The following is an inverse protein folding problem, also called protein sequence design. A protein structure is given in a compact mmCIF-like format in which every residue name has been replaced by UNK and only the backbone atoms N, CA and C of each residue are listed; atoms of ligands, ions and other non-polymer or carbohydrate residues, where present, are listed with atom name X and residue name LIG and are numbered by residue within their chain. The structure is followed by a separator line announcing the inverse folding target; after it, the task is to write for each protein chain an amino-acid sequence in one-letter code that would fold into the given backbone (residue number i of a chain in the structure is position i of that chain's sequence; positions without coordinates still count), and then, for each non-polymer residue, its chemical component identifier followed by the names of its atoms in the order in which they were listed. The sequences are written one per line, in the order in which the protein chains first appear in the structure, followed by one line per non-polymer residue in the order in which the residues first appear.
data_IF_350943139450
#
_entry.id   IF_350943139450
#
_cell.length_a   1.000
_cell.length_b   1.000
_cell.length_c   1.000
_cell.angle_alpha   90.00
_cell.angle_beta   90.00
_cell.angle_gamma   90.00
#
_symmetry.space_group_name_H-M   'P 1'
#
loop_
_entity.id
_entity.type
_entity.pdbx_description
1 polymer ?
#
# COMPACT_ATOMS: atom_id res chain seq x y z
N UNK A 1 -33.73 0.37 0.82
CA UNK A 1 -33.32 0.77 -0.75
C UNK A 1 -32.40 -1.14 -0.68
N UNK A 2 -33.43 -1.49 -1.67
CA UNK A 2 -32.20 -2.74 -2.46
C UNK A 2 -31.29 -2.45 -2.97
N UNK A 3 -30.10 -3.06 -2.77
CA UNK A 3 -28.64 -2.76 -3.13
C UNK A 3 -27.99 -3.94 -3.18
N UNK A 4 -27.50 -4.39 -4.47
CA UNK A 4 -27.02 -5.72 -5.19
C UNK A 4 -25.49 -6.08 -4.46
N UNK A 5 -25.17 -5.19 -3.34
CA UNK A 5 -23.46 -4.92 -3.05
C UNK A 5 -23.51 -3.83 -2.35
N UNK A 6 -23.15 -4.25 -0.78
CA UNK A 6 -22.56 -3.03 0.43
C UNK A 6 -21.34 -3.40 0.86
N UNK A 7 -20.74 -2.16 1.08
CA UNK A 7 -19.22 -2.41 2.05
C UNK A 7 -19.49 -1.32 3.39
N UNK A 8 -18.89 -1.93 3.55
CA UNK A 8 -18.93 -1.40 5.26
C UNK A 8 -17.50 -1.25 5.58
N UNK A 9 -17.31 0.30 5.87
CA UNK A 9 -16.81 0.87 6.55
C UNK A 9 -17.02 2.09 7.49
N UNK A 10 -17.36 1.52 8.56
CA UNK A 10 -17.83 1.66 9.71
C UNK A 10 -16.86 2.33 10.48
N UNK A 11 -15.52 1.88 10.70
CA UNK A 11 -13.75 2.17 11.00
C UNK A 11 -13.95 1.73 12.90
N UNK A 12 -13.22 2.38 13.02
CA UNK A 12 -12.67 1.91 15.00
C UNK A 12 -13.12 3.18 15.71
N UNK A 13 -14.11 3.11 15.89
CA UNK A 13 -14.98 4.00 16.58
C UNK A 13 -14.75 4.11 18.08
N UNK A 14 -14.25 3.12 18.65
CA UNK A 14 -14.41 3.00 20.41
C UNK A 14 -12.99 2.86 20.56
N UNK A 15 -12.86 3.85 21.77
CA UNK A 15 -11.39 4.01 22.43
C UNK A 15 -11.15 2.32 23.29
N UNK A 16 -9.91 1.64 23.24
CA UNK A 16 -9.74 0.57 24.56
C UNK A 16 -9.79 1.31 25.84
N UNK A 17 -10.79 0.47 27.06
CA UNK A 17 -10.41 0.89 27.94
C UNK A 17 -9.88 0.22 28.80
N UNK A 18 -9.34 1.36 29.80
CA UNK A 18 -8.66 1.02 31.13
C UNK A 18 -9.32 0.79 32.18
N UNK A 19 -8.67 -0.90 32.26
CA UNK A 19 -9.28 -1.02 33.70
C UNK A 19 -8.63 -0.89 34.49
N UNK A 20 -8.84 -0.30 35.45
CA UNK A 20 -7.65 0.39 36.46
C UNK A 20 -8.75 1.27 37.72
N UNK A 21 -8.61 0.54 39.47
CA UNK A 21 -9.58 1.40 40.47
C UNK A 21 -9.21 2.83 40.21
N UNK A 22 -10.63 3.36 40.52
CA UNK A 22 -10.80 5.25 40.31
C UNK A 22 -11.15 5.30 38.64
N UNK A 23 -11.20 4.23 37.82
CA UNK A 23 -11.28 4.99 36.42
C UNK A 23 -12.79 5.62 36.19
N UNK A 24 -13.55 5.55 36.64
CA UNK A 24 -15.13 6.18 36.25
C UNK A 24 -15.24 7.58 37.53
N UNK A 25 -14.05 8.18 37.54
CA UNK A 25 -14.15 9.24 38.47
C UNK A 25 -14.89 10.85 37.62
N UNK A 26 -15.14 11.77 38.06
CA UNK A 26 -15.28 12.65 37.30
C UNK A 26 -13.86 13.52 36.90
N UNK A 27 -13.67 13.98 35.86
CA UNK A 27 -11.84 14.74 35.40
C UNK A 27 -11.65 13.17 34.51
N UNK A 28 -12.02 11.95 34.36
CA UNK A 28 -11.22 11.02 33.74
C UNK A 28 -12.31 11.64 32.15
N UNK A 29 -11.71 11.57 30.82
CA UNK A 29 -12.20 11.52 30.13
C UNK A 29 -11.46 10.95 28.70
N UNK A 30 -13.26 10.50 28.39
CA UNK A 30 -12.91 9.28 26.74
C UNK A 30 -11.97 10.32 25.88
N UNK A 31 -11.23 9.73 25.38
CA UNK A 31 -9.90 10.05 24.34
C UNK A 31 -10.87 11.17 22.66
N UNK A 32 -11.86 10.06 22.30
CA UNK A 32 -12.49 10.55 21.38
C UNK A 32 -13.54 11.48 21.67
N UNK A 33 -14.44 10.95 22.68
CA UNK A 33 -15.04 12.22 22.67
C UNK A 33 -14.85 13.70 23.41
N UNK A 34 -13.85 13.53 23.86
CA UNK A 34 -12.58 14.69 24.33
C UNK A 34 -12.53 15.58 22.77
N UNK A 35 -11.73 14.66 22.04
CA UNK A 35 -11.87 15.43 20.91
C UNK A 35 -12.57 15.57 19.73
N UNK A 36 -13.94 15.14 19.76
CA UNK A 36 -15.18 15.60 19.42
C UNK A 36 -15.67 16.64 19.79
N UNK A 37 -15.95 16.93 21.10
CA UNK A 37 -16.10 17.92 21.51
C UNK A 37 -15.53 19.23 21.30
N UNK A 38 -14.42 19.00 21.31
CA UNK A 38 -13.40 20.59 20.70
C UNK A 38 -13.75 20.37 19.84
N UNK A 39 -13.92 19.68 18.44
CA UNK A 39 -14.00 20.00 17.35
C UNK A 39 -15.46 20.65 16.81
N UNK A 40 -16.21 20.14 18.17
CA UNK A 40 -17.79 20.86 17.71
C UNK A 40 -18.05 22.19 19.01
N UNK A 41 -16.77 22.92 19.27
CA UNK A 41 -16.69 23.95 19.89
C UNK A 41 -17.83 23.63 21.62
N UNK A 42 -17.71 22.26 21.81
CA UNK A 42 -18.38 22.09 23.27
C UNK A 42 -17.35 22.36 24.35
N UNK A 43 -17.91 22.34 25.83
CA UNK A 43 -17.49 22.18 26.84
C UNK A 43 -16.74 20.65 26.98
N UNK A 44 -15.47 20.50 27.52
CA UNK A 44 -14.69 19.28 27.69
C UNK A 44 -14.84 18.95 29.21
N UNK A 45 -15.01 20.03 30.07
CA UNK A 45 -14.83 19.75 31.14
C UNK A 45 -13.23 19.28 31.82
N UNK A 46 -12.57 19.47 30.90
CA UNK A 46 -10.51 19.49 31.00
C UNK A 46 -10.86 21.05 32.72
N UNK A 47 -9.73 20.61 33.30
CA UNK A 47 -8.74 21.45 34.23
C UNK A 47 -7.68 21.53 33.82
N UNK A 48 -6.50 22.27 34.78
CA UNK A 48 -6.12 22.42 34.29
C UNK A 48 -4.47 21.43 34.47
N UNK A 49 -4.44 20.75 34.76
CA UNK A 49 -3.50 19.27 35.10
C UNK A 49 -3.57 18.47 34.28
N UNK A 50 -3.21 18.04 33.14
CA UNK A 50 -3.90 16.85 32.28
C UNK A 50 -2.74 15.74 32.71
N UNK A 51 -3.45 14.29 32.94
CA UNK A 51 -2.53 13.54 32.13
C UNK A 51 -3.20 12.88 30.75
N UNK A 52 -2.32 12.59 29.87
CA UNK A 52 -2.72 11.52 28.64
C UNK A 52 -1.72 9.86 28.99
N UNK A 53 -2.71 9.08 29.30
CA UNK A 53 -2.00 7.72 28.72
C UNK A 53 -2.05 7.37 27.62
N UNK A 54 -0.69 7.04 27.07
CA UNK A 54 -0.43 6.29 25.41
C UNK A 54 0.71 7.21 25.16
N UNK A 55 0.79 6.60 23.97
CA UNK A 55 2.00 6.92 23.25
C UNK A 55 1.67 7.07 21.45
N UNK A 56 0.45 6.72 20.99
CA UNK A 56 0.01 6.61 19.85
C UNK A 56 -0.47 7.74 18.68
N UNK A 57 -1.08 8.12 17.71
CA UNK A 57 -1.75 9.49 17.57
C UNK A 57 -2.36 9.91 18.15
N UNK A 58 -3.41 8.89 18.52
CA UNK A 58 -4.52 9.89 19.35
C UNK A 58 -3.83 10.30 21.02
N UNK A 59 -2.97 9.68 21.62
CA UNK A 59 -2.72 10.32 22.65
C UNK A 59 -1.51 11.73 22.35
N UNK A 60 -1.12 11.73 21.07
CA UNK A 60 -0.58 13.06 20.84
C UNK A 60 -1.53 14.13 20.22
N UNK A 61 -2.08 13.54 19.44
CA UNK A 61 -3.58 14.22 19.22
C UNK A 61 -4.26 14.58 20.63
N UNK A 62 -4.70 14.25 21.17
CA UNK A 62 -5.43 14.63 22.60
C UNK A 62 -4.03 15.81 23.86
N UNK A 63 -2.88 15.16 23.45
CA UNK A 63 -1.95 15.90 24.29
C UNK A 63 -1.78 17.37 23.70
N UNK A 64 -1.75 17.30 22.37
CA UNK A 64 -1.67 18.97 21.52
C UNK A 64 -2.97 19.86 21.59
N UNK A 65 -4.05 19.43 21.53
CA UNK A 65 -5.42 19.68 21.99
C UNK A 65 -5.95 20.37 23.52
N UNK A 66 -5.20 19.49 24.14
CA UNK A 66 -5.01 20.12 25.70
C UNK A 66 -4.17 21.07 26.11
N UNK A 67 -3.07 20.98 25.21
CA UNK A 67 -2.17 22.31 25.50
C UNK A 67 -2.48 23.26 25.35
N UNK A 68 -3.67 23.19 24.03
CA UNK A 68 -4.11 24.76 23.16
C UNK A 68 -5.38 25.26 24.44
N UNK A 69 -6.05 24.27 25.25
CA UNK A 69 -7.27 24.37 25.98
C UNK A 69 -6.58 24.60 27.64
N UNK A 70 -5.45 24.02 28.15
CA UNK A 70 -5.54 24.51 29.24
C UNK A 70 -4.39 25.86 29.50
N UNK A 71 -3.69 26.38 28.26
CA UNK A 71 -3.04 27.46 27.67
C UNK A 71 -1.89 27.70 28.50
N UNK A 72 -1.16 28.99 28.70
CA UNK A 72 -0.01 29.17 29.42
C UNK A 72 0.37 28.48 31.03
N UNK A 73 -1.14 28.67 31.73
CA UNK A 73 -0.96 28.18 33.29
C UNK A 73 -1.34 27.01 33.35
N UNK A 74 -1.40 26.15 32.38
CA UNK A 74 -1.76 24.77 32.50
C UNK A 74 -0.32 23.75 32.00
N UNK A 75 -0.56 22.87 32.53
CA UNK A 75 0.18 21.75 32.37
C UNK A 75 -0.50 20.54 31.58
N UNK A 76 0.48 19.77 30.92
CA UNK A 76 -0.16 18.50 30.14
C UNK A 76 1.17 17.80 30.33
N UNK A 77 0.88 16.35 30.62
CA UNK A 77 2.04 15.33 31.04
C UNK A 77 1.46 13.86 29.83
N UNK A 78 2.36 13.69 29.18
CA UNK A 78 2.33 12.24 28.82
C UNK A 78 2.25 11.50 29.72
N UNK A 79 1.88 9.91 29.86
CA UNK A 79 2.60 9.02 31.11
C UNK A 79 2.99 7.92 29.99
N UNK A 80 3.44 6.98 29.62
CA UNK A 80 3.76 6.00 28.39
C UNK A 80 4.72 4.79 29.57
N UNK A 81 4.09 3.60 29.07
CA UNK A 81 4.79 2.53 30.04
C UNK A 81 6.11 1.95 29.04
N UNK A 82 6.28 2.87 27.88
CA UNK A 82 7.82 2.41 27.22
C UNK A 82 8.69 3.62 27.33
N UNK A 83 9.37 3.77 26.04
CA UNK A 83 10.55 5.11 25.93
C UNK A 83 9.61 5.46 24.71
N UNK A 84 10.16 7.10 24.56
CA UNK A 84 9.48 7.77 23.46
C UNK A 84 9.98 6.81 22.00
N UNK A 85 11.41 6.36 22.06
CA UNK A 85 11.63 5.79 20.82
C UNK A 85 11.11 4.41 20.36
N UNK A 86 10.13 4.23 21.49
CA UNK A 86 9.29 3.71 20.98
C UNK A 86 7.86 3.67 20.77
N UNK A 87 7.47 4.86 20.88
CA UNK A 87 5.94 5.30 20.74
C UNK A 87 5.29 4.43 19.38
N UNK A 88 4.34 4.08 19.34
CA UNK A 88 3.81 3.98 17.60
C UNK A 88 3.35 5.22 17.15
N UNK A 89 2.98 6.76 17.59
CA UNK A 89 2.91 8.07 17.14
C UNK A 89 3.94 7.68 15.90
N UNK A 90 3.57 8.93 14.53
CA UNK A 90 4.95 9.37 13.91
C UNK A 90 5.60 10.02 14.93
N UNK A 91 6.69 10.19 14.03
CA UNK A 91 8.11 10.98 14.48
C UNK A 91 7.70 12.70 14.50
N UNK A 92 7.09 12.93 13.51
CA UNK A 92 6.77 14.20 13.51
C UNK A 92 5.57 14.77 14.28
N UNK A 93 4.66 13.89 14.92
CA UNK A 93 3.93 14.38 16.03
C UNK A 93 4.30 13.82 17.39
N UNK A 94 5.65 13.15 17.71
CA UNK A 94 6.20 13.00 19.07
C UNK A 94 7.10 14.47 18.79
N UNK A 95 7.65 14.66 18.05
CA UNK A 95 8.24 16.18 18.11
C UNK A 95 7.70 16.96 18.16
N UNK A 96 6.38 17.25 17.74
CA UNK A 96 5.49 18.18 17.82
C UNK A 96 5.18 18.94 19.10
N UNK A 97 4.84 17.54 19.73
CA UNK A 97 3.99 16.92 21.26
C UNK A 97 5.52 18.10 21.97
N UNK A 98 6.36 17.62 21.60
CA UNK A 98 7.84 17.84 22.68
C UNK A 98 8.04 19.69 22.78
N UNK A 99 8.37 19.99 21.08
CA UNK A 99 8.73 21.21 20.75
C UNK A 99 7.23 22.17 21.28
N UNK A 100 5.94 21.90 21.49
CA UNK A 100 5.27 22.38 22.47
C UNK A 100 5.21 22.25 24.02
N UNK A 101 5.71 21.80 24.55
CA UNK A 101 6.31 21.69 25.74
C UNK A 101 5.83 20.78 26.82
N UNK A 102 5.24 19.67 26.65
CA UNK A 102 4.71 18.50 26.98
C UNK A 102 5.68 17.93 27.44
N UNK A 103 5.46 17.10 28.89
CA UNK A 103 6.41 16.48 29.88
C UNK A 103 5.84 14.89 29.02
N UNK A 104 6.95 14.19 28.87
CA UNK A 104 6.80 12.97 28.85
C UNK A 104 7.30 11.79 29.82
N UNK A 105 6.74 11.11 30.51
CA UNK A 105 7.08 10.54 31.55
C UNK A 105 6.74 8.74 31.42
N UNK A 106 8.34 8.86 30.46
CA UNK A 106 8.52 7.31 29.98
C UNK A 106 8.70 6.08 31.51
N UNK A 107 9.02 4.64 30.89
CA UNK A 107 8.57 4.01 31.62
C UNK A 107 7.85 4.22 33.22
N UNK A 108 6.38 4.08 32.84
CA UNK A 108 5.46 4.73 33.50
C UNK A 108 4.47 4.16 33.48
N UNK A 109 3.39 2.99 33.86
CA UNK A 109 2.40 2.76 33.67
C UNK A 109 1.25 2.73 34.62
N UNK A 110 -0.07 3.16 34.68
CA UNK A 110 -0.75 3.49 35.37
C UNK A 110 -1.06 1.98 36.29
N UNK A 111 -1.88 2.53 37.61
CA UNK A 111 -1.93 1.39 38.55
C UNK A 111 -3.42 1.89 39.18
N UNK A 112 -3.49 3.15 39.21
CA UNK A 112 -4.65 3.75 40.11
C UNK A 112 -5.21 5.08 39.99
N UNK A 113 -6.48 5.80 39.36
CA UNK A 113 -6.86 6.68 39.64
C UNK A 113 -6.80 7.02 40.97
N UNK A 114 -6.47 8.05 41.89
CA UNK A 114 -6.56 8.12 42.91
C UNK A 114 -7.42 9.65 43.16
N UNK A 115 -8.87 8.93 43.51
CA UNK A 115 -10.09 9.97 43.90
C UNK A 115 -10.20 10.50 45.04
N UNK A 116 -10.68 12.06 44.78
CA UNK A 116 -10.74 12.50 46.24
C UNK A 116 -12.20 13.58 45.68
N UNK A 117 -13.16 13.41 46.69
CA UNK A 117 -14.66 14.02 46.62
C UNK A 117 -15.29 13.64 45.28
N UNK A 118 -15.11 12.23 44.97
CA UNK A 118 -15.42 11.96 43.28
C UNK A 118 -14.94 12.39 41.96
N UNK A 119 -13.73 13.14 42.54
CA UNK A 119 -12.89 13.59 41.05
C UNK A 119 -11.80 12.90 41.35
N UNK A 120 -11.12 12.59 39.87
CA UNK A 120 -9.76 12.77 39.75
C UNK A 120 -8.84 13.66 40.53
N UNK A 121 -7.99 13.04 41.19
CA UNK A 121 -6.88 13.93 41.93
C UNK A 121 -5.14 14.02 41.45
N UNK A 122 -5.02 13.01 41.65
CA UNK A 122 -3.72 11.97 40.78
C UNK A 122 -4.34 10.63 40.14
N UNK A 123 -2.89 10.71 38.95
CA UNK A 123 -3.27 9.17 38.76
C UNK A 123 -1.64 8.52 39.21
N UNK A 124 -1.82 7.22 39.77
CA UNK A 124 -0.91 6.72 40.40
C UNK A 124 -0.42 5.64 39.40
N UNK A 125 0.98 5.53 39.50
CA UNK A 125 1.67 5.07 38.36
C UNK A 125 3.28 3.96 38.65
N UNK A 126 3.13 2.96 38.26
CA UNK A 126 4.52 1.69 38.56
C UNK A 126 5.48 2.09 37.24
N UNK A 127 6.86 2.34 38.15
CA UNK A 127 8.05 2.53 37.46
C UNK A 127 8.04 1.16 36.11
N UNK A 128 8.48 1.43 35.09
CA UNK A 128 8.88 0.24 34.12
C UNK A 128 9.93 -0.04 34.05
N UNK A 129 10.81 -1.26 33.85
CA UNK A 129 11.53 -1.28 33.15
C UNK A 129 11.41 -2.42 31.75
N UNK A 130 12.28 -2.07 30.88
CA UNK A 130 12.20 -3.09 29.58
C UNK A 130 12.74 -4.32 29.88
N UNK A 131 12.67 -4.93 28.85
CA UNK A 131 12.85 -6.83 29.13
C UNK A 131 13.03 -6.97 27.58
N UNK A 132 12.92 -8.51 27.07
CA UNK A 132 13.90 -8.98 25.94
C UNK A 132 12.14 -8.81 25.08
N UNK A 133 12.37 -8.72 23.63
CA UNK A 133 11.33 -8.51 22.45
C UNK A 133 9.99 -9.48 22.93
N UNK A 134 9.02 -9.39 22.77
CA UNK A 134 7.87 -10.35 22.94
C UNK A 134 7.78 -10.25 21.35
N UNK A 135 6.70 -11.38 21.39
CA UNK A 135 5.63 -11.78 19.89
C UNK A 135 5.64 -10.63 19.35
N UNK A 136 5.27 -9.86 19.31
CA UNK A 136 5.14 -8.59 18.48
C UNK A 136 6.83 -7.93 17.92
N UNK A 137 7.76 -8.52 18.51
CA UNK A 137 8.89 -7.82 18.11
C UNK A 137 9.26 -6.74 18.89
N UNK A 138 8.52 -6.25 20.16
CA UNK A 138 8.45 -5.13 20.95
C UNK A 138 9.37 -5.14 21.98
N UNK A 139 9.85 -4.08 22.67
CA UNK A 139 10.41 -4.82 23.82
C UNK A 139 9.59 -4.91 25.36
N UNK A 140 9.36 -5.96 25.68
CA UNK A 140 8.44 -6.08 27.28
C UNK A 140 8.79 -5.34 28.03
N UNK A 141 7.87 -4.84 29.18
CA UNK A 141 7.94 -4.31 29.87
C UNK A 141 7.52 -4.61 31.42
N UNK A 142 8.43 -4.58 32.30
CA UNK A 142 7.90 -5.09 33.47
C UNK A 142 7.93 -4.36 34.05
N UNK A 143 6.65 -4.56 35.77
CA UNK A 143 6.76 -3.33 37.04
C UNK A 143 7.87 -3.37 37.68
N UNK A 144 8.51 -2.84 38.47
CA UNK A 144 9.41 -2.79 39.20
C UNK A 144 8.81 -1.95 40.86
N UNK A 145 8.23 -3.32 41.35
CA UNK A 145 7.87 -4.11 42.61
C UNK A 145 7.90 -2.44 43.55
N UNK A 146 7.44 -1.69 44.51
CA UNK A 146 7.39 -0.48 44.92
C UNK A 146 7.71 0.62 44.92
N UNK A 147 7.86 0.84 43.76
CA UNK A 147 7.92 1.96 42.90
C UNK A 147 6.99 3.28 42.70
N UNK A 148 6.03 2.76 43.17
CA UNK A 148 4.55 3.52 42.86
C UNK A 148 4.90 4.89 43.53
N UNK A 149 4.24 6.00 42.42
CA UNK A 149 4.30 7.64 42.22
C UNK A 149 3.11 8.16 42.27
N UNK A 150 2.61 9.22 42.39
CA UNK A 150 1.30 9.61 42.50
C UNK A 150 1.84 10.82 41.80
N UNK A 151 1.10 11.18 40.43
CA UNK A 151 1.08 12.35 39.21
C UNK A 151 0.12 13.27 39.60
N UNK A 152 -0.04 14.23 40.38
CA UNK A 152 -1.01 15.20 40.15
C UNK A 152 -1.59 15.50 39.16
N UNK A 153 -3.09 14.97 39.07
CA UNK A 153 -3.64 15.84 37.81
C UNK A 153 -5.58 16.09 38.59
N UNK A 154 -5.89 16.68 37.77
CA UNK A 154 -6.90 17.13 37.81
C UNK A 154 -8.45 16.45 36.46
N UNK A 155 -7.59 16.06 35.80
CA UNK A 155 -7.79 15.27 34.02
C UNK A 155 -7.03 14.42 33.50
N UNK A 156 -7.68 12.77 33.44
CA UNK A 156 -6.91 11.85 32.84
C UNK A 156 -7.72 11.59 31.57
N UNK A 157 -6.83 11.36 30.32
CA UNK A 157 -7.32 10.71 29.20
C UNK A 157 -6.80 9.50 29.14
N UNK A 158 -7.17 8.51 29.28
CA UNK A 158 -6.76 7.34 28.70
C UNK A 158 -6.46 7.26 27.21
N UNK A 159 -5.35 7.50 26.63
CA UNK A 159 -5.57 7.41 24.79
C UNK A 159 -4.62 5.73 24.28
N UNK A 160 -5.60 4.57 24.65
CA UNK A 160 -4.31 3.87 24.94
C UNK A 160 -4.83 3.18 23.30
N UNK A 161 -5.48 3.30 22.55
CA UNK A 161 -6.28 2.23 21.83
C UNK A 161 -7.75 2.56 21.25
N UNK A 162 -8.04 2.07 19.53
CA UNK A 162 -9.00 2.44 19.43
C UNK A 162 -9.86 0.58 19.27
N UNK A 163 -11.45 0.44 18.69
CA UNK A 163 -11.70 -0.39 18.69
C UNK A 163 -12.90 -0.50 17.90
N UNK A 164 -13.37 -1.56 16.95
CA UNK A 164 -14.18 -1.55 15.94
C UNK A 164 -15.95 -1.74 16.53
N UNK A 165 -16.13 -0.70 16.29
CA UNK A 165 -17.66 -0.51 16.30
C UNK A 165 -18.60 -1.02 15.21
N UNK A 166 -18.77 -2.48 15.43
CA UNK A 166 -19.76 -3.41 15.13
C UNK A 166 -20.27 -4.17 15.71
N UNK A 167 -21.37 -3.76 16.32
CA UNK A 167 -22.65 -4.90 17.19
C UNK A 167 -23.33 -5.07 16.41
N UNK A 168 -23.42 -5.36 15.34
CA UNK A 168 -24.87 -5.16 14.70
C UNK A 168 -24.48 -6.63 13.68
N UNK A 169 -23.33 -7.24 13.60
CA UNK A 169 -22.82 -8.42 12.74
C UNK A 169 -21.88 -9.23 13.75
N UNK A 170 -21.78 -10.57 13.31
CA UNK A 170 -20.77 -11.16 14.04
C UNK A 170 -19.75 -11.25 13.24
N UNK A 171 -18.34 -11.25 14.20
CA UNK A 171 -16.69 -10.74 13.27
C UNK A 171 -16.66 -11.73 12.11
N UNK A 172 -17.07 -13.30 12.63
CA UNK A 172 -16.55 -14.27 11.91
C UNK A 172 -17.14 -14.30 10.23
N UNK A 173 -18.06 -13.76 10.30
CA UNK A 173 -18.87 -13.48 8.83
C UNK A 173 -18.49 -12.39 8.02
N UNK A 174 -17.30 -11.51 8.83
CA UNK A 174 -16.71 -10.24 8.28
C UNK A 174 -15.59 -10.25 8.11
N UNK A 175 -14.72 -11.89 7.96
CA UNK A 175 -13.58 -12.64 7.51
C UNK A 175 -13.93 -12.22 5.94
N UNK A 176 -12.09 -11.50 5.44
CA UNK A 176 -11.87 -11.50 3.73
C UNK A 176 -11.39 -12.98 3.89
N UNK A 177 -11.12 -13.38 2.55
CA UNK A 177 -10.06 -14.13 1.83
C UNK A 177 -8.83 -13.62 1.93
N UNK A 178 -7.19 -14.03 1.46
CA UNK A 178 -6.20 -13.37 1.79
C UNK A 178 -6.46 -12.64 -0.30
N UNK A 179 -6.00 -11.29 0.13
CA UNK A 179 -6.19 -10.31 -1.08
C UNK A 179 -7.71 -9.84 -1.66
N UNK A 180 -8.81 -10.52 -1.19
CA UNK A 180 -10.16 -9.75 -1.52
C UNK A 180 -10.76 -9.29 -0.02
N UNK A 181 -11.59 -8.16 -0.16
CA UNK A 181 -11.98 -7.31 0.64
C UNK A 181 -13.77 -7.92 0.36
N UNK A 182 -14.32 -8.99 -0.37
CA UNK A 182 -15.35 -9.35 -0.06
C UNK A 182 -15.61 -10.42 1.38
N UNK A 183 -16.75 -10.30 2.06
CA UNK A 183 -16.89 -11.11 3.06
C UNK A 183 -17.28 -12.57 2.68
N UNK A 184 -17.49 -13.19 4.31
CA UNK A 184 -18.25 -14.25 3.79
C UNK A 184 -19.98 -14.31 3.60
N UNK A 185 -20.10 -13.01 3.62
CA UNK A 185 -21.86 -12.65 3.07
C UNK A 185 -21.72 -12.51 1.84
N UNK A 186 -22.37 -13.19 0.86
CA UNK A 186 -22.58 -12.98 -0.14
C UNK A 186 -23.10 -11.09 -0.38
N UNK A 187 -22.28 -10.74 -1.62
CA UNK A 187 -22.20 -9.17 -1.70
C UNK A 187 -22.01 -8.30 -0.52
N UNK A 188 -21.57 -8.42 0.03
CA UNK A 188 -20.89 -7.83 1.44
C UNK A 188 -19.31 -7.63 1.25
N UNK A 189 -18.71 -6.18 1.67
CA UNK A 189 -17.62 -5.96 1.31
C UNK A 189 -16.93 -5.10 2.64
N UNK A 190 -15.48 -5.13 2.86
CA UNK A 190 -15.58 -4.80 4.08
C UNK A 190 -14.07 -4.02 3.93
N UNK A 191 -14.14 -2.89 4.05
CA UNK A 191 -12.19 -2.15 3.82
C UNK A 191 -12.06 -1.16 5.33
N UNK A 192 -10.87 -0.96 5.14
CA UNK A 192 -10.07 0.73 6.36
C UNK A 192 -10.43 -0.04 7.40
N UNK A 193 -9.95 0.82 8.69
CA UNK A 193 -10.02 0.46 9.62
C UNK A 193 -10.92 -0.17 9.89
N UNK A 194 -12.35 -0.89 9.42
CA UNK A 194 -13.39 -1.82 9.95
C UNK A 194 -12.64 -2.87 9.39
N UNK A 195 -11.62 -2.87 8.67
CA UNK A 195 -11.10 -4.79 8.54
C UNK A 195 -9.80 -4.65 9.41
N UNK A 196 -9.18 -3.31 9.54
CA UNK A 196 -7.39 -3.82 9.80
C UNK A 196 -7.35 -2.96 11.20
N UNK A 197 -8.32 -2.64 11.77
CA UNK A 197 -8.07 -2.25 12.84
C UNK A 197 -7.55 -0.63 12.78
N UNK A 198 -6.87 0.28 13.75
CA UNK A 198 -6.74 1.44 13.80
C UNK A 198 -5.65 1.15 12.78
N UNK A 199 -5.53 2.34 11.85
CA UNK A 199 -4.49 2.37 10.32
C UNK A 199 -4.41 3.97 9.90
N UNK A 200 -3.84 3.91 8.76
CA UNK A 200 -3.62 5.23 8.60
C UNK A 200 -5.45 5.78 7.33
N UNK A 201 -4.97 6.96 7.62
CA UNK A 201 -5.79 7.09 6.38
C UNK A 201 -5.74 6.76 4.52
N UNK A 202 -4.44 6.79 4.49
CA UNK A 202 -4.19 6.13 3.01
C UNK A 202 -4.74 4.58 2.70
N UNK A 203 -4.20 3.89 3.99
CA UNK A 203 -4.60 2.75 4.01
C UNK A 203 -6.20 2.61 3.90
N UNK A 204 -6.60 3.02 4.22
CA UNK A 204 -8.24 3.01 4.26
C UNK A 204 -8.58 3.20 2.83
N UNK A 205 -7.86 4.62 2.04
CA UNK A 205 -8.61 5.03 1.10
C UNK A 205 -7.76 3.84 -0.22
N UNK A 206 -6.90 2.96 0.38
CA UNK A 206 -6.47 2.48 -0.66
C UNK A 206 -7.37 1.00 -0.43
N UNK A 207 -7.68 1.04 0.41
CA UNK A 207 -8.79 -0.58 0.58
C UNK A 207 -10.07 0.27 -0.31
N UNK A 208 -10.88 1.14 -0.01
CA UNK A 208 -12.19 1.70 -0.44
C UNK A 208 -11.58 1.28 -1.85
N UNK A 209 -10.38 2.21 -2.37
CA UNK A 209 -10.36 1.58 -4.00
C UNK A 209 -10.54 0.06 -4.88
N UNK A 210 -9.67 -0.41 -4.01
CA UNK A 210 -9.59 -2.04 -4.22
C UNK A 210 -11.01 -2.84 -4.13
N UNK A 211 -11.56 -2.35 -3.45
CA UNK A 211 -13.14 -3.00 -3.10
C UNK A 211 -13.79 -2.72 -3.79
N UNK A 212 -13.54 -1.51 -4.41
CA UNK A 212 -14.80 -1.05 -5.20
C UNK A 212 -14.62 -1.31 -6.78
N UNK A 213 -13.20 -1.88 -6.93
CA UNK A 213 -12.56 -2.65 -8.08
C UNK A 213 -12.81 -3.94 -8.29
N UNK A 214 -13.41 -4.48 -7.10
CA UNK A 214 -13.53 -5.82 -6.55
C UNK A 214 -15.46 -5.92 -6.81
N UNK A 215 -15.43 -5.11 -6.53
CA UNK A 215 -17.51 -4.89 -6.36
C UNK A 215 -17.37 -5.03 -7.92
N UNK A 216 -17.23 -4.15 -8.92
CA UNK A 216 -17.22 -4.02 -10.22
C UNK A 216 -16.61 -4.76 -10.96
N UNK A 217 -15.60 -5.82 -10.89
CA UNK A 217 -15.75 -6.61 -11.07
C UNK A 217 -16.79 -7.72 -11.19
N UNK A 218 -17.19 -8.29 -10.24
CA UNK A 218 -18.26 -9.25 -9.43
C UNK A 218 -20.05 -8.66 -10.02
N UNK A 219 -19.86 -7.29 -10.27
CA UNK A 219 -20.98 -7.39 -10.93
C UNK A 219 -20.69 -7.06 -12.29
N UNK A 220 -19.77 -8.00 -13.05
CA UNK A 220 -19.92 -8.04 -14.74
C UNK A 220 -19.02 -6.53 -14.70
N UNK A 221 -18.90 -5.54 -14.12
CA UNK A 221 -18.72 -4.17 -14.65
C UNK A 221 -16.98 -4.21 -14.81
N UNK A 222 -16.90 -3.51 -15.82
CA UNK A 222 -15.00 -3.03 -16.11
C UNK A 222 -15.40 -1.88 -14.89
N UNK A 223 -13.57 -1.75 -14.40
CA UNK A 223 -13.21 -0.79 -13.87
C UNK A 223 -13.36 0.04 -14.66
N UNK A 224 -13.89 1.67 -15.01
CA UNK A 224 -13.79 2.33 -15.45
C UNK A 224 -11.99 3.29 -14.45
N UNK A 225 -11.19 3.42 -15.37
CA UNK A 225 -10.28 4.57 -15.00
C UNK A 225 -10.26 5.93 -14.93
N UNK A 226 -10.78 7.03 -13.61
CA UNK A 226 -10.38 8.11 -13.67
C UNK A 226 -9.14 9.04 -13.97
N UNK A 227 -8.91 8.28 -15.67
CA UNK A 227 -7.70 9.10 -16.38
C UNK A 227 -8.21 10.83 -16.36
N UNK A 228 -7.64 11.92 -15.55
CA UNK A 228 -8.28 13.35 -15.74
C UNK A 228 -8.31 13.67 -17.13
N UNK A 229 -9.25 14.33 -17.82
CA UNK A 229 -9.19 14.77 -18.78
C UNK A 229 -8.13 15.58 -19.59
N UNK A 230 -7.51 15.25 -20.55
CA UNK A 230 -6.81 16.13 -21.43
C UNK A 230 -5.06 15.86 -20.54
N UNK A 231 -5.09 14.74 -20.17
CA UNK A 231 -3.61 14.33 -20.14
C UNK A 231 -2.90 14.63 -21.15
N UNK A 232 -2.10 14.81 -21.01
CA UNK A 232 -0.42 15.47 -22.06
C UNK A 232 0.12 13.79 -21.95
N UNK A 233 0.91 13.32 -22.93
CA UNK A 233 1.67 12.20 -23.20
C UNK A 233 3.14 12.87 -23.00
N UNK A 234 3.78 12.72 -22.36
CA UNK A 234 5.18 13.15 -22.48
C UNK A 234 6.13 11.70 -23.26
N UNK A 235 7.36 12.96 -24.30
CA UNK A 235 8.20 12.50 -24.38
C UNK A 235 9.14 11.75 -23.65
N UNK A 236 9.78 10.44 -24.12
CA UNK A 236 10.85 9.33 -23.10
C UNK A 236 12.01 9.93 -22.70
N UNK A 237 12.06 11.03 -23.59
CA UNK A 237 13.83 12.20 -23.18
C UNK A 237 13.58 13.20 -22.37
N UNK A 238 12.31 13.67 -22.69
CA UNK A 238 11.73 14.97 -21.49
C UNK A 238 11.72 14.17 -19.95
N UNK A 239 11.00 12.77 -20.42
CA UNK A 239 10.81 11.96 -19.35
C UNK A 239 11.92 11.64 -18.37
N UNK A 240 12.96 11.50 -18.78
CA UNK A 240 14.33 11.48 -18.79
C UNK A 240 15.32 12.47 -17.77
N UNK A 241 15.08 13.48 -19.04
CA UNK A 241 15.80 14.95 -18.45
C UNK A 241 15.09 14.92 -16.95
N UNK A 242 13.93 15.19 -17.17
CA UNK A 242 13.38 15.41 -15.64
C UNK A 242 14.04 14.71 -14.34
N UNK A 243 14.45 13.75 -14.64
CA UNK A 243 15.04 12.75 -13.23
C UNK A 243 16.29 12.99 -12.94
N UNK A 244 17.02 14.00 -13.96
CA UNK A 244 18.81 13.93 -14.00
C UNK A 244 18.81 14.69 -12.52
N UNK A 245 17.87 15.88 -12.10
CA UNK A 245 18.21 16.47 -11.21
C UNK A 245 17.08 16.39 -10.28
N UNK A 246 17.68 16.47 -8.89
CA UNK A 246 16.29 16.47 -7.80
C UNK A 246 16.47 17.89 -7.25
N UNK A 247 15.41 18.40 -7.94
CA UNK A 247 14.33 19.62 -7.50
C UNK A 247 14.01 18.95 -6.51
N UNK A 248 14.03 20.37 -5.16
CA UNK A 248 13.25 20.31 -3.75
C UNK A 248 12.23 20.97 -3.62
N UNK A 249 11.04 20.56 -3.09
CA UNK A 249 10.21 21.32 -3.07
C UNK A 249 9.87 22.46 -2.04
N UNK A 250 9.02 23.31 -1.91
CA UNK A 250 8.64 24.13 -0.85
C UNK A 250 8.32 23.79 0.73
N UNK A 251 9.13 24.50 1.86
CA UNK A 251 9.17 23.77 2.93
C UNK A 251 8.02 24.79 3.68
N UNK A 252 7.04 23.87 3.88
CA UNK A 252 5.94 24.89 4.72
C UNK A 252 6.72 25.47 6.01
N UNK A 253 5.99 26.39 6.05
CA UNK A 253 6.61 26.87 7.37
C UNK A 253 5.62 26.67 8.34
N UNK A 254 6.61 26.08 9.66
CA UNK A 254 6.30 25.80 10.84
C UNK A 254 6.18 26.53 11.71
N UNK A 255 5.26 27.29 12.21
CA UNK A 255 5.09 27.82 13.44
C UNK A 255 5.53 27.39 14.97
N UNK A 256 6.81 27.32 15.11
CA UNK A 256 7.32 26.85 16.42
C UNK A 256 7.12 27.75 17.45
N UNK A 257 5.82 27.21 18.20
CA UNK A 257 4.85 27.82 19.32
C UNK A 257 5.25 27.14 20.37
N UNK A 258 5.77 27.06 21.31
CA UNK A 258 6.00 26.39 22.76
C UNK A 258 4.91 27.31 23.88
N UNK A 259 4.08 26.17 23.47
CA UNK A 259 2.50 26.38 25.00
C UNK A 259 1.60 27.34 23.75
N UNK A 260 1.16 27.03 22.28
CA UNK A 260 -0.43 27.56 22.00
C UNK A 260 -1.11 27.77 22.72
N UNK A 261 -1.79 28.42 22.60
CA UNK A 261 -3.39 28.87 23.57
C UNK A 261 -4.10 29.35 22.70
N UNK A 262 -4.26 28.49 21.44
CA UNK A 262 -5.15 28.68 20.51
C UNK A 262 -5.07 27.79 19.20
N UNK A 263 -6.30 27.71 17.97
CA UNK A 263 -5.78 26.63 17.47
C UNK A 263 -5.79 27.18 15.88
N UNK A 264 -4.69 27.88 15.96
CA UNK A 264 -4.14 28.93 15.07
C UNK A 264 -3.20 27.20 14.30
N UNK A 265 -3.27 27.56 12.83
CA UNK A 265 -2.68 26.71 11.61
C UNK A 265 -1.14 26.55 11.94
N UNK A 266 -0.22 25.73 12.93
CA UNK A 266 0.89 24.95 12.91
C UNK A 266 1.33 25.03 11.94
N UNK A 267 1.24 24.31 10.59
CA UNK A 267 1.85 23.76 9.21
C UNK A 267 1.62 24.78 8.60
N UNK A 268 1.64 25.56 8.00
CA UNK A 268 1.54 26.59 6.58
C UNK A 268 1.18 25.77 5.44
N UNK A 269 -0.01 26.35 4.83
CA UNK A 269 -0.59 25.91 3.68
C UNK A 269 0.50 26.27 2.34
N UNK A 270 0.55 25.68 1.69
CA UNK A 270 0.90 26.35 -0.36
C UNK A 270 0.23 27.28 -0.15
N UNK A 271 0.20 28.38 -1.03
CA UNK A 271 -0.49 29.34 -1.60
C UNK A 271 -0.41 29.13 -3.39
N UNK A 272 -1.47 29.04 -3.84
CA UNK A 272 -1.69 28.81 -5.48
C UNK A 272 -0.34 28.76 -6.10
N UNK A 273 0.52 29.75 -5.91
CA UNK A 273 1.68 30.07 -6.53
C UNK A 273 2.74 28.74 -6.97
N UNK A 274 2.72 28.35 -5.19
CA UNK A 274 3.83 27.03 -4.45
C UNK A 274 2.74 25.96 -4.87
N UNK A 275 1.86 25.98 -4.69
CA UNK A 275 0.75 24.78 -5.21
C UNK A 275 1.45 24.19 -6.64
N UNK A 276 0.96 25.31 -7.77
CA UNK A 276 1.42 25.03 -9.07
C UNK A 276 2.96 24.55 -9.47
N UNK A 277 3.88 25.62 -8.47
CA UNK A 277 5.56 25.00 -8.94
C UNK A 277 5.94 23.77 -8.31
N UNK A 278 4.59 22.73 -6.90
CA UNK A 278 5.34 21.73 -6.66
C UNK A 278 4.53 20.57 -7.23
N UNK A 279 3.47 21.25 -7.82
CA UNK A 279 2.75 19.87 -9.12
C UNK A 279 3.46 19.92 -10.19
N UNK A 280 4.29 20.70 -10.74
CA UNK A 280 4.85 20.90 -11.72
C UNK A 280 6.28 19.94 -11.30
N UNK A 281 6.85 20.12 -10.28
CA UNK A 281 8.18 19.00 -9.86
C UNK A 281 7.38 17.13 -10.12
N UNK A 282 6.11 16.60 -10.57
CA UNK A 282 5.94 15.49 -10.50
C UNK A 282 6.86 14.66 -11.46
N UNK A 283 7.65 13.73 -11.58
CA UNK A 283 7.99 13.11 -12.30
C UNK A 283 7.64 11.88 -13.20
N UNK A 284 6.22 11.66 -13.22
CA UNK A 284 5.23 11.34 -14.11
C UNK A 284 6.23 9.58 -13.74
N UNK A 285 6.06 9.27 -12.72
CA UNK A 285 6.45 7.71 -12.31
C UNK A 285 5.69 6.46 -12.99
N UNK A 286 4.12 6.60 -13.53
CA UNK A 286 2.99 6.27 -13.75
C UNK A 286 3.16 6.10 -15.03
N UNK A 287 4.00 6.77 -16.06
CA UNK A 287 4.45 6.72 -17.55
C UNK A 287 5.71 6.20 -17.74
N UNK A 288 6.72 6.25 -16.92
CA UNK A 288 7.61 5.80 -16.82
C UNK A 288 8.46 5.30 -15.72
N UNK A 289 8.53 3.82 -15.68
CA UNK A 289 9.35 3.10 -14.16
C UNK A 289 10.60 2.98 -14.48
N UNK A 290 11.80 3.90 -14.71
CA UNK A 290 12.90 2.98 -15.26
C UNK A 290 14.08 3.43 -13.97
N UNK A 291 14.08 3.53 -12.83
CA UNK A 291 15.11 3.79 -11.91
C UNK A 291 15.91 2.11 -12.11
N UNK A 292 15.07 1.04 -12.37
CA UNK A 292 16.38 0.01 -12.39
C UNK A 292 17.01 0.04 -13.24
N UNK A 293 16.81 0.08 -14.05
CA UNK A 293 17.95 0.39 -15.27
C UNK A 293 19.06 1.35 -15.21
N UNK A 294 18.57 2.38 -14.36
CA UNK A 294 20.08 3.35 -14.29
C UNK A 294 20.68 2.95 -12.96
N UNK A 295 20.25 2.44 -12.40
CA UNK A 295 21.32 1.37 -11.52
C UNK A 295 21.73 0.32 -11.49
N UNK A 296 21.38 -0.74 -12.76
CA UNK A 296 21.66 -1.91 -12.97
C UNK A 296 23.03 -2.06 -13.34
N UNK A 297 24.32 -2.20 -12.89
CA UNK A 297 25.46 -1.91 -13.40
C UNK A 297 25.86 -3.35 -14.64
N UNK A 298 25.62 -3.91 -14.55
CA UNK A 298 25.62 -4.75 -15.91
C UNK A 298 24.65 -4.59 -17.12
N UNK A 299 23.84 -3.21 -16.93
CA UNK A 299 22.94 -3.27 -17.52
C UNK A 299 22.04 -4.35 -18.13
N UNK A 300 21.31 -4.94 -16.79
CA UNK A 300 20.32 -6.10 -17.41
C UNK A 300 19.01 -5.89 -17.86
N UNK A 301 18.72 -4.81 -16.50
CA UNK A 301 17.30 -4.04 -17.04
C UNK A 301 17.17 -3.13 -18.08
N UNK A 302 16.45 -3.57 -19.01
CA UNK A 302 16.14 -2.75 -19.86
C UNK A 302 14.78 -1.77 -20.15
N UNK A 303 14.78 -1.30 -20.90
CA UNK A 303 12.91 -0.37 -21.11
C UNK A 303 12.87 -1.30 -22.66
N UNK A 304 11.61 -1.36 -22.42
CA UNK A 304 10.90 -1.65 -23.83
C UNK A 304 9.56 -1.26 -23.93
N UNK A 305 9.17 -1.23 -25.35
CA UNK A 305 7.86 -0.04 -25.58
C UNK A 305 6.70 -1.29 -25.78
N UNK A 306 5.76 -0.83 -25.34
CA UNK A 306 4.17 -1.83 -25.69
C UNK A 306 3.39 -0.80 -25.44
N UNK A 307 2.27 -1.15 -26.48
CA UNK A 307 1.14 -0.15 -26.48
C UNK A 307 0.06 -0.37 -25.49
N UNK A 308 -0.45 0.31 -24.13
CA UNK A 308 -1.05 0.31 -23.58
C UNK A 308 -2.56 -0.23 -24.24
N UNK A 309 -3.03 -1.01 -23.20
CA UNK A 309 -4.38 -1.57 -23.94
C UNK A 309 -4.93 -2.83 -22.51
N UNK A 310 -6.49 -3.06 -22.87
CA UNK A 310 -6.65 -4.06 -22.33
C UNK A 310 -7.19 -5.22 -23.42
N UNK A 311 -6.53 -6.46 -23.05
CA UNK A 311 -6.62 -7.74 -24.22
C UNK A 311 -7.62 -8.97 -23.67
N UNK A 312 -8.96 -9.44 -24.42
CA UNK A 312 -9.17 -10.48 -23.72
C UNK A 312 -8.54 -11.54 -24.05
N UNK A 313 -8.50 -12.75 -23.43
CA UNK A 313 -7.19 -13.51 -23.09
C UNK A 313 -8.30 -14.94 -22.32
N UNK A 314 -7.89 -15.78 -23.13
CA UNK A 314 -8.66 -16.96 -23.36
C UNK A 314 -8.10 -18.31 -23.64
N UNK A 315 -8.69 -19.24 -23.48
CA UNK A 315 -8.06 -20.68 -24.09
C UNK A 315 -8.85 -20.87 -25.53
N UNK A 316 -7.93 -21.53 -26.36
CA UNK A 316 -8.46 -22.35 -27.68
C UNK A 316 -8.63 -23.56 -26.95
N UNK A 317 -9.44 -24.09 -27.29
CA UNK A 317 -10.35 -25.71 -27.07
C UNK A 317 -10.29 -26.35 -28.23
N UNK A 318 -9.48 -27.06 -28.65
CA UNK A 318 -9.80 -27.98 -30.17
C UNK A 318 -10.23 -29.42 -29.32
N UNK A 319 -10.87 -29.66 -30.32
CA UNK A 319 -11.89 -31.28 -29.67
C UNK A 319 -11.60 -32.75 -30.74
N UNK A 320 -10.53 -32.15 -31.82
CA UNK A 320 -9.82 -33.16 -32.94
C UNK A 320 -10.58 -33.25 -34.00
N UNK A 321 -11.59 -32.13 -34.10
CA UNK A 321 -12.00 -31.59 -35.64
C UNK A 321 -12.37 -30.52 -35.53
N UNK A 322 -12.87 -29.86 -34.49
CA UNK A 322 -13.34 -28.47 -34.65
C UNK A 322 -12.27 -27.42 -33.51
N UNK A 323 -12.13 -26.34 -33.38
CA UNK A 323 -12.28 -25.32 -32.19
C UNK A 323 -12.57 -24.28 -31.74
N UNK A 324 -12.73 -23.98 -30.79
CA UNK A 324 -13.65 -22.68 -29.73
C UNK A 324 -12.71 -21.86 -29.16
N UNK A 325 -12.81 -20.84 -29.34
CA UNK A 325 -12.60 -19.93 -28.05
C UNK A 325 -13.12 -19.29 -26.92
N UNK A 326 -12.54 -19.84 -25.71
CA UNK A 326 -13.05 -18.85 -24.47
C UNK A 326 -12.45 -18.30 -23.34
N UNK A 327 -12.91 -16.87 -24.01
CA UNK A 327 -12.75 -15.92 -22.72
C UNK A 327 -12.66 -16.01 -21.83
N UNK A 328 -11.55 -15.94 -20.89
CA UNK A 328 -11.19 -16.83 -19.49
C UNK A 328 -11.01 -15.20 -18.68
N UNK A 329 -10.33 -14.64 -19.29
CA UNK A 329 -10.56 -12.88 -18.46
C UNK A 329 -9.81 -11.93 -19.22
N UNK A 330 -9.25 -10.99 -19.35
CA UNK A 330 -8.49 -9.73 -19.53
C UNK A 330 -6.95 -9.50 -18.98
N UNK A 331 -6.03 -9.10 -19.52
CA UNK A 331 -4.31 -8.94 -19.54
C UNK A 331 -4.71 -7.40 -19.65
N UNK A 332 -4.39 -6.38 -18.38
CA UNK A 332 -4.09 -5.00 -18.95
C UNK A 332 -2.56 -4.63 -18.82
N UNK A 333 -2.11 -4.01 -19.44
CA UNK A 333 -1.14 -3.18 -19.81
C UNK A 333 -1.29 -1.81 -19.70
N UNK A 334 -0.85 -1.37 -18.47
CA UNK A 334 -0.98 0.41 -17.52
C UNK A 334 -0.35 1.20 -18.47
N UNK A 335 1.31 1.02 -18.39
CA UNK A 335 2.52 1.68 -18.79
C UNK A 335 3.11 1.22 -20.15
N UNK A 336 3.03 2.23 -21.15
CA UNK A 336 3.57 2.07 -22.70
C UNK A 336 4.92 1.72 -22.41
N UNK A 337 6.12 2.16 -21.21
CA UNK A 337 7.46 1.43 -20.89
C UNK A 337 7.30 0.46 -19.75
N UNK A 338 7.83 -0.50 -20.31
CA UNK A 338 8.14 -1.95 -19.52
C UNK A 338 9.93 -1.87 -19.45
N UNK A 339 10.03 -2.91 -18.45
CA UNK A 339 11.13 -3.17 -18.34
C UNK A 339 11.37 -4.54 -18.39
N UNK A 340 12.07 -5.43 -19.45
CA UNK A 340 12.93 -6.72 -19.39
C UNK A 340 14.48 -6.76 -18.67
N UNK A 341 14.10 -7.95 -18.10
CA UNK A 341 15.46 -8.09 -17.27
C UNK A 341 16.26 -9.32 -18.53
N UNK A 342 17.80 -9.20 -18.67
CA UNK A 342 18.44 -9.87 -19.63
C UNK A 342 19.26 -10.98 -18.05
N UNK A 343 18.53 -12.02 -17.89
CA UNK A 343 19.10 -12.88 -16.54
C UNK A 343 20.32 -13.40 -17.00
N UNK A 344 20.89 -13.61 -17.89
CA UNK A 344 22.70 -14.03 -18.34
C UNK A 344 23.39 -13.61 -17.89
N UNK A 345 23.37 -12.16 -17.65
CA UNK A 345 23.88 -10.82 -17.33
C UNK A 345 23.75 -10.61 -15.78
N UNK A 346 23.07 -11.14 -15.01
CA UNK A 346 23.02 -10.55 -14.13
C UNK A 346 23.45 -11.50 -12.84
N UNK A 347 24.31 -10.65 -11.99
CA UNK A 347 24.70 -11.15 -10.90
C UNK A 347 23.89 -10.86 -9.22
N UNK A 348 23.02 -10.57 -9.36
CA UNK A 348 21.69 -10.60 -8.61
C UNK A 348 22.64 -9.18 -7.46
N UNK A 349 23.32 -8.57 -7.46
CA UNK A 349 23.85 -7.27 -6.80
C UNK A 349 22.72 -6.88 -5.66
N UNK A 350 21.24 -7.15 -6.19
CA UNK A 350 20.06 -6.30 -5.18
C UNK A 350 20.03 -5.25 -5.73
N UNK A 351 20.91 -4.44 -6.81
CA UNK A 351 20.49 -2.69 -6.49
C UNK A 351 19.26 -2.41 -6.74
N UNK A 352 18.98 -2.36 -7.90
CA UNK A 352 17.29 -2.50 -8.51
C UNK A 352 16.61 -2.89 -7.57
N UNK A 353 16.50 -3.59 -5.92
CA UNK A 353 15.51 -3.42 -5.17
C UNK A 353 16.26 -2.37 -4.55
N UNK A 354 17.38 -2.18 -4.12
CA UNK A 354 17.08 -0.88 -2.91
C UNK A 354 16.94 0.23 -3.79
N UNK A 355 17.05 0.64 -4.66
CA UNK A 355 16.31 1.87 -5.52
C UNK A 355 15.39 1.56 -5.88
N UNK A 356 14.44 0.47 -5.24
CA UNK A 356 12.89 0.78 -6.31
C UNK A 356 12.12 1.27 -5.34
N UNK A 357 11.61 2.42 -6.64
CA UNK A 357 10.57 4.00 -5.67
C UNK A 357 8.92 2.92 -5.15
N UNK A 358 8.52 1.89 -5.38
CA UNK A 358 7.52 0.50 -5.03
C UNK A 358 8.06 -0.39 -4.35
N UNK A 359 9.11 -0.46 -3.92
CA UNK A 359 9.78 -1.50 -2.96
C UNK A 359 9.63 -3.09 -3.23
N UNK A 360 9.42 -3.28 -4.60
CA UNK A 360 9.62 -4.33 -5.50
C UNK A 360 11.01 -4.65 -5.92
N UNK A 361 11.42 -5.95 -6.68
CA UNK A 361 12.47 -6.40 -6.66
C UNK A 361 12.81 -6.72 -8.09
N UNK A 362 12.78 -5.87 -9.18
CA UNK A 362 12.74 -5.92 -10.83
C UNK A 362 13.47 -7.11 -11.48
N UNK A 363 15.09 -7.15 -10.90
CA UNK A 363 15.32 -8.57 -11.63
C UNK A 363 14.66 -9.69 -10.73
N UNK A 364 13.64 -10.06 -10.00
CA UNK A 364 13.20 -11.33 -9.71
C UNK A 364 11.45 -11.11 -10.59
N UNK A 365 10.90 -9.94 -10.40
CA UNK A 365 10.03 -9.80 -10.56
C UNK A 365 9.46 -9.35 -12.51
N UNK A 366 10.44 -8.79 -12.97
CA UNK A 366 10.11 -8.31 -14.18
C UNK A 366 10.75 -9.68 -15.28
N UNK A 367 10.15 -9.58 -16.74
CA UNK A 367 10.41 -11.02 -17.42
C UNK A 367 11.42 -11.07 -17.56
N UNK A 368 12.08 -11.99 -17.28
CA UNK A 368 13.47 -12.47 -17.68
C UNK A 368 13.53 -13.00 -19.19
N UNK A 369 14.67 -12.41 -19.87
CA UNK A 369 14.94 -12.72 -21.22
C UNK A 369 16.27 -13.38 -20.84
N UNK A 370 16.96 -14.66 -21.85
CA UNK A 370 17.66 -15.76 -21.85
C UNK A 370 18.06 -15.60 -23.36
N UNK A 371 19.17 -15.10 -23.72
CA UNK A 371 20.20 -15.20 -24.88
C UNK A 371 21.10 -16.46 -25.06
N UNK A 372 21.22 -16.96 -24.14
CA UNK A 372 21.84 -18.59 -23.97
C UNK A 372 21.17 -19.65 -23.82
N UNK A 373 20.80 -20.64 -24.43
CA UNK A 373 19.88 -21.65 -24.82
C UNK A 373 19.44 -22.63 -23.41
N UNK A 374 21.07 -22.90 -23.07
CA UNK A 374 21.37 -23.87 -21.75
C UNK A 374 20.87 -23.07 -20.95
N UNK A 375 20.87 -22.06 -20.43
CA UNK A 375 20.39 -21.35 -19.23
C UNK A 375 19.45 -21.31 -19.16
N UNK A 376 18.69 -20.85 -20.47
CA UNK A 376 16.96 -21.06 -20.54
C UNK A 376 16.16 -22.71 -19.91
N UNK A 377 16.89 -23.19 -20.57
CA UNK A 377 16.56 -24.95 -20.36
C UNK A 377 17.19 -25.45 -19.30
N UNK A 378 18.12 -24.80 -18.35
CA UNK A 378 18.49 -25.02 -17.03
C UNK A 378 17.06 -24.22 -15.89
N UNK A 379 17.40 -22.98 -15.72
CA UNK A 379 16.60 -22.39 -15.51
C UNK A 379 14.97 -22.28 -15.61
N UNK A 380 14.22 -22.93 -16.98
CA UNK A 380 13.08 -23.26 -17.50
C UNK A 380 11.87 -22.26 -16.36
N UNK A 381 12.83 -21.32 -16.26
CA UNK A 381 11.54 -19.53 -16.00
C UNK A 381 12.13 -18.70 -17.13
N UNK A 382 10.94 -17.92 -17.67
CA UNK A 382 11.32 -16.71 -18.30
C UNK A 382 11.12 -17.13 -19.84
N UNK A 383 11.80 -16.32 -20.64
CA UNK A 383 11.79 -16.76 -21.74
C UNK A 383 13.26 -16.56 -22.59
N UNK A 384 13.05 -17.49 -23.85
CA UNK A 384 14.37 -17.62 -24.63
C UNK A 384 14.18 -16.80 -26.27
N UNK A 385 14.93 -15.51 -26.63
CA UNK A 385 14.37 -15.09 -27.45
C UNK A 385 15.84 -15.44 -29.05
N UNK A 386 15.29 -15.84 -30.26
CA UNK A 386 16.11 -16.12 -31.19
C UNK A 386 15.93 -15.28 -32.57
N UNK A 387 16.59 -15.85 -33.15
CA UNK A 387 16.13 -15.08 -35.19
C UNK A 387 16.51 -16.70 -35.66
N UNK A 388 15.55 -16.48 -36.04
CA UNK A 388 14.95 -17.90 -37.33
C UNK A 388 14.83 -17.48 -38.86
N UNK A 389 14.82 -18.23 -39.51
CA UNK A 389 14.81 -18.51 -40.65
C UNK A 389 13.44 -17.47 -41.26
N UNK A 390 12.33 -17.60 -40.32
CA UNK A 390 11.21 -17.26 -40.54
C UNK A 390 10.86 -15.76 -39.72
N UNK A 391 11.75 -15.48 -38.72
CA UNK A 391 11.43 -14.45 -38.13
C UNK A 391 12.15 -14.57 -36.46
N UNK A 392 11.72 -13.44 -36.24
CA UNK A 392 12.18 -13.52 -34.58
C UNK A 392 11.24 -14.24 -33.90
N UNK A 393 11.97 -15.04 -32.68
CA UNK A 393 10.69 -16.18 -32.07
C UNK A 393 11.26 -15.71 -30.83
N UNK A 394 10.05 -16.43 -29.70
CA UNK A 394 10.63 -16.49 -28.39
C UNK A 394 9.91 -17.71 -28.06
N UNK A 395 10.58 -18.23 -27.13
CA UNK A 395 10.27 -19.46 -26.42
C UNK A 395 9.79 -19.52 -24.87
N UNK A 396 8.99 -19.87 -24.19
CA UNK A 396 8.83 -20.15 -22.52
C UNK A 396 7.94 -21.16 -22.45
N UNK A 397 8.92 -21.85 -20.53
CA UNK A 397 8.08 -23.48 -20.61
C UNK A 397 6.93 -22.17 -19.02
N UNK A 398 5.81 -23.53 -19.36
CA UNK A 398 4.43 -23.01 -19.00
C UNK A 398 3.36 -24.09 -18.81
N UNK A 399 3.53 -24.28 -16.84
CA UNK A 399 2.82 -25.85 -16.56
C UNK A 399 3.55 -26.99 -17.02
N UNK A 400 5.32 -27.09 -17.24
CA UNK A 400 5.86 -28.10 -17.89
C UNK A 400 5.80 -28.33 -19.48
N UNK A 401 4.87 -27.47 -19.64
CA UNK A 401 5.12 -27.31 -21.56
C UNK A 401 6.17 -26.47 -21.78
N UNK A 402 6.52 -26.45 -23.25
CA UNK A 402 7.29 -25.87 -24.29
C UNK A 402 6.13 -24.67 -24.75
N UNK A 403 6.37 -23.83 -24.71
CA UNK A 403 5.73 -22.65 -26.09
C UNK A 403 6.55 -22.26 -26.59
N UNK A 404 6.41 -21.92 -27.81
CA UNK A 404 7.19 -20.85 -28.86
C UNK A 404 6.33 -19.72 -29.82
N UNK A 405 6.74 -18.55 -29.79
CA UNK A 405 5.65 -17.64 -30.78
C UNK A 405 6.71 -17.01 -31.85
N UNK A 406 6.40 -17.25 -33.06
CA UNK A 406 7.33 -16.52 -34.29
C UNK A 406 6.84 -15.39 -34.26
N UNK A 407 7.13 -14.32 -34.62
CA UNK A 407 6.85 -13.24 -35.58
C UNK A 407 7.23 -13.29 -37.00
N UNK A 408 6.18 -13.34 -38.19
CA UNK A 408 6.52 -13.66 -39.43
C UNK A 408 6.27 -12.00 -39.98
N UNK A 409 6.12 -11.55 -40.79
CA UNK A 409 6.14 -10.15 -42.05
C UNK A 409 4.10 -10.00 -41.52
N UNK A 410 3.62 -10.99 -41.72
CA UNK A 410 2.31 -11.18 -41.95
C UNK A 410 1.81 -11.54 -40.55
N UNK A 411 1.97 -12.75 -40.30
CA UNK A 411 1.66 -13.80 -39.22
C UNK A 411 2.46 -13.76 -37.63
N UNK A 412 1.20 -14.14 -37.33
CA UNK A 412 2.26 -15.20 -35.35
C UNK A 412 2.17 -16.10 -35.69
N UNK A 413 3.11 -17.12 -35.08
CA UNK A 413 2.89 -18.30 -35.81
C UNK A 413 2.87 -19.05 -33.87
N UNK A 414 1.94 -19.10 -33.12
CA UNK A 414 2.13 -19.77 -31.82
C UNK A 414 2.09 -21.15 -31.61
N UNK A 415 3.23 -22.10 -30.76
CA UNK A 415 3.43 -23.79 -31.32
C UNK A 415 3.64 -24.21 -29.90
N UNK A 416 3.65 -25.23 -29.50
CA UNK A 416 3.78 -26.48 -28.62
C UNK A 416 4.29 -27.39 -28.93
N UNK A 417 4.64 -28.50 -28.45
CA UNK A 417 4.71 -29.62 -28.71
C UNK A 417 3.89 -30.77 -29.19
N UNK A 418 2.11 -29.99 -29.31
CA UNK A 418 1.33 -30.58 -29.22
C UNK A 418 -0.03 -29.92 -30.73
N UNK A 419 0.66 -28.67 -30.67
CA UNK A 419 -0.01 -27.85 -31.50
C UNK A 419 1.03 -26.82 -32.39
N UNK A 420 0.37 -26.26 -33.37
CA UNK A 420 0.90 -24.82 -34.10
C UNK A 420 -0.18 -24.35 -34.74
N UNK A 421 -0.39 -23.08 -34.13
CA UNK A 421 -1.53 -22.36 -34.08
C UNK A 421 -0.86 -20.94 -35.19
N UNK A 422 -1.42 -20.59 -36.40
CA UNK A 422 -1.68 -19.47 -37.07
C UNK A 422 -2.63 -18.34 -37.08
N UNK A 423 -1.77 -17.40 -36.97
CA UNK A 423 -2.84 -15.63 -36.59
C UNK A 423 -2.19 -14.69 -37.24
N UNK A 424 -3.39 -14.36 -38.04
CA UNK A 424 -2.88 -12.66 -38.89
C UNK A 424 -2.48 -11.94 -37.75
N UNK A 425 -1.46 -11.46 -38.06
CA UNK A 425 -0.49 -10.37 -37.24
C UNK A 425 -1.21 -9.08 -36.84
N UNK A 426 -2.67 -8.43 -37.58
CA UNK A 426 -3.10 -7.04 -37.36
C UNK A 426 -4.43 -7.33 -36.65
N UNK A 427 -4.89 -8.68 -36.77
CA UNK A 427 -6.01 -8.73 -35.72
C UNK A 427 -6.27 -9.86 -35.28
N UNK A 428 -5.16 -11.30 -35.15
CA UNK A 428 -4.94 -11.93 -34.14
C UNK A 428 -6.24 -13.00 -34.49
N UNK A 429 -7.03 -13.20 -35.63
CA UNK A 429 -7.59 -14.33 -36.22
C UNK A 429 -6.91 -15.29 -36.33
N UNK A 430 -7.34 -16.66 -35.98
CA UNK A 430 -6.21 -17.65 -36.08
C UNK A 430 -7.01 -17.97 -37.77
N UNK A 431 -6.24 -18.38 -38.65
CA UNK A 431 -5.79 -18.89 -39.94
C UNK A 431 -5.73 -20.08 -40.34
N UNK A 432 -5.40 -20.77 -39.57
CA UNK A 432 -4.63 -22.32 -39.55
C UNK A 432 -4.32 -22.92 -37.92
N UNK A 433 -5.00 -23.92 -37.79
CA UNK A 433 -4.51 -24.76 -36.57
C UNK A 433 -4.07 -26.41 -36.96
N UNK A 434 -2.98 -26.68 -37.00
CA UNK A 434 -2.53 -27.74 -37.11
C UNK A 434 -2.07 -28.75 -35.79
N UNK A 435 -2.81 -29.68 -35.48
CA UNK A 435 -2.49 -30.95 -34.67
C UNK A 435 -1.37 -31.92 -34.48
N UNK A 436 -0.29 -31.58 -34.03
CA UNK A 436 0.83 -32.22 -33.76
C UNK A 436 0.33 -33.23 -33.41
N UNK A 437 0.19 -33.48 -32.19
CA UNK A 437 -0.37 -34.63 -31.23
C UNK A 437 -1.18 -35.48 -32.03
N UNK A 438 -1.90 -35.35 -32.36
CA UNK A 438 -3.38 -35.85 -32.70
C UNK A 438 -4.58 -36.44 -31.72
N UNK A 439 -4.29 -35.32 -30.71
CA UNK A 439 -4.95 -35.74 -29.78
C UNK A 439 -5.96 -33.97 -29.37
N UNK A 440 -6.48 -34.26 -28.88
CA UNK A 440 -7.44 -32.80 -28.22
C UNK A 440 -6.22 -31.98 -27.43
N UNK A 441 -6.37 -30.59 -27.23
CA UNK A 441 -5.67 -29.74 -26.55
C UNK A 441 -6.41 -28.74 -26.41
N UNK A 442 -5.78 -27.78 -25.58
CA UNK A 442 -5.95 -26.70 -24.82
C UNK A 442 -4.89 -25.74 -25.13
N UNK A 443 -4.79 -24.51 -25.71
CA UNK A 443 -3.99 -23.48 -25.84
C UNK A 443 -4.24 -22.43 -25.27
N UNK A 444 -3.44 -21.77 -24.06
CA UNK A 444 -3.50 -21.39 -22.95
C UNK A 444 -3.03 -19.47 -24.26
N UNK A 445 -3.95 -19.12 -24.57
CA UNK A 445 -3.75 -17.30 -24.97
C UNK A 445 -3.09 -16.53 -24.09
N UNK A 446 -3.58 -16.58 -22.86
CA UNK A 446 -2.74 -15.70 -21.61
C UNK A 446 -1.18 -15.66 -22.26
N UNK A 447 -0.51 -17.15 -22.23
CA UNK A 447 1.02 -17.30 -22.65
C UNK A 447 1.61 -16.78 -23.85
N UNK A 448 0.48 -16.91 -24.82
CA UNK A 448 1.15 -16.45 -25.93
C UNK A 448 0.45 -14.71 -26.01
N UNK A 449 -0.16 -13.95 -25.11
CA UNK A 449 -0.18 -12.97 -25.40
C UNK A 449 1.03 -12.13 -24.40
N UNK A 450 1.61 -12.71 -23.24
CA UNK A 450 2.87 -12.56 -22.56
C UNK A 450 3.87 -12.41 -23.82
N UNK A 451 4.17 -13.49 -24.00
CA UNK A 451 5.40 -13.78 -25.45
C UNK A 451 5.26 -12.66 -26.04
N UNK A 452 3.81 -12.36 -27.11
CA UNK A 452 3.59 -11.40 -28.17
C UNK A 452 4.35 -10.00 -27.88
N UNK A 453 4.02 -10.27 -26.28
CA UNK A 453 4.37 -8.43 -25.90
C UNK A 453 5.94 -7.97 -25.94
N UNK A 454 6.51 -9.05 -25.50
CA UNK A 454 7.96 -9.39 -25.21
C UNK A 454 9.09 -9.49 -26.23
N UNK A 455 8.27 -10.27 -27.29
CA UNK A 455 8.72 -10.27 -28.67
C UNK A 455 8.36 -9.03 -29.70
N UNK A 456 7.52 -8.25 -29.23
CA UNK A 456 6.98 -6.72 -30.14
C UNK A 456 8.17 -5.96 -29.36
N UNK A 457 8.61 -6.10 -28.06
CA UNK A 457 9.74 -5.20 -27.42
C UNK A 457 11.02 -5.18 -27.94
N UNK A 458 11.16 -6.67 -28.23
CA UNK A 458 12.83 -7.23 -28.22
C UNK A 458 12.90 -6.44 -30.55
N UNK A 459 11.82 -6.99 -30.64
CA UNK A 459 11.80 -6.03 -31.89
C UNK A 459 12.00 -4.62 -32.70
N UNK A 460 10.86 -3.98 -31.30
CA UNK A 460 11.14 -2.17 -31.54
C UNK A 460 12.65 -1.95 -30.93
N UNK A 461 13.19 -2.95 -30.18
CA UNK A 461 14.73 -1.99 -29.60
C UNK A 461 16.03 -2.07 -30.73
N UNK A 462 15.47 -2.99 -31.53
CA UNK A 462 16.88 -2.84 -32.34
C UNK A 462 17.77 -3.54 -31.71
N UNK A 463 18.63 -5.18 -32.30
CA UNK A 463 19.45 -5.58 -31.86
C UNK A 463 19.30 -7.12 -31.60
N UNK A 464 18.56 -7.74 -31.91
CA UNK A 464 18.30 -9.29 -32.19
C UNK A 464 17.83 -9.38 -33.72
#
# INVERSE_FOLDING_TARGET
KENDFIYIGSGAQKSTPLNIPGIEAKGVLDPLEFLFRVKQGQETGIGQNVIIIGGGNTAMDAARTAVRLVGKNGKVTIVYRRTIRQMPADMGEIRAVLDEGVEVIELAGPVEVVVKDGKANALRCIRMKTGEKDVSERLSVKEISGSQMDIPADTIIPAIGQMLNIDFLDEEMLKTSNGSYATRIHGVYIGGDAMRGAATAIKAIGDGRKAAEEILRNAGLMPQKDVPAGRQAHDFRELIIKRTQRVYGPEPVEALIKKPDDFSMVSGTLDENEAVVEAGRCLWCDELCSICTTVCPNLTLQTYIVDPGVFPVGKIIFDGENHRLEVTGFFEIRQKYQILHFADWCNECGNCVTFCPTSGAPFKEKPHVYLDKTAFETEKDGFFAERTAEGLSIKTFHDGQCYGLTKTANRYIFSSDHFKIEMDASNIEIREIENISGLAFEADLSVGMRMKLILEGLDRMGGF
#
